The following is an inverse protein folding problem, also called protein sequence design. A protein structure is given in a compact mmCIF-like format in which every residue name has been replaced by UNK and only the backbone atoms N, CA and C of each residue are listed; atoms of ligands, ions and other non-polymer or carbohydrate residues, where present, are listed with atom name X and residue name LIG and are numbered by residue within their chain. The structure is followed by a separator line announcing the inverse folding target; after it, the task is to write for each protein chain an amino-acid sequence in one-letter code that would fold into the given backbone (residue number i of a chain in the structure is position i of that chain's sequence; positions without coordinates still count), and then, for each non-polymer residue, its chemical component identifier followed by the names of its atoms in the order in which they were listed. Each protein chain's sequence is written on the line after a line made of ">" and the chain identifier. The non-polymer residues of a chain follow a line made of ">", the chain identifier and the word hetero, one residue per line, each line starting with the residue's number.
data_IF_024563308764
#
_entry.id   IF_024563308764
#
_cell.length_a   1.000
_cell.length_b   1.000
_cell.length_c   1.000
_cell.angle_alpha   90.00
_cell.angle_beta   90.00
_cell.angle_gamma   90.00
#
_symmetry.space_group_name_H-M   'P 1'
#
loop_
_entity.id
_entity.type
_entity.pdbx_description
1 polymer ?
#
# COMPACT_ATOMS: atom_id res chain seq x y z
N UNK A 1 -4.40 7.01 -32.43
CA UNK A 1 -4.89 8.53 -32.55
C UNK A 1 -3.90 9.07 -31.74
N UNK A 2 -3.51 9.97 -32.11
CA UNK A 2 -3.11 11.18 -31.08
C UNK A 2 -3.84 11.91 -30.23
N UNK A 3 -3.81 11.46 -28.98
CA UNK A 3 -4.64 12.20 -27.92
C UNK A 3 -3.49 12.28 -26.60
N UNK A 4 -3.84 13.35 -26.10
CA UNK A 4 -3.75 14.26 -24.74
C UNK A 4 -4.19 13.46 -23.98
N UNK A 5 -3.68 12.80 -22.87
CA UNK A 5 -4.18 12.31 -21.71
C UNK A 5 -3.48 12.74 -20.79
N UNK A 6 -4.66 13.37 -19.58
CA UNK A 6 -4.63 14.01 -18.75
C UNK A 6 -4.80 13.62 -17.97
N UNK A 7 -4.49 13.13 -16.64
CA UNK A 7 -4.82 13.67 -15.14
C UNK A 7 -4.81 15.00 -13.93
N UNK A 8 -5.71 14.96 -13.55
CA UNK A 8 -6.34 15.71 -12.70
C UNK A 8 -6.77 15.74 -11.20
N UNK A 9 -6.37 16.76 -10.12
CA UNK A 9 -6.80 16.05 -9.14
C UNK A 9 -6.49 17.55 -8.44
N UNK A 10 -7.39 18.09 -6.78
CA UNK A 10 -7.14 19.49 -5.98
C UNK A 10 -5.98 19.34 -5.65
N UNK A 11 -5.29 20.55 -5.26
CA UNK A 11 -4.00 20.80 -4.45
C UNK A 11 -4.55 21.41 -3.44
N UNK A 12 -4.44 21.68 -2.62
CA UNK A 12 -4.58 22.31 -0.78
C UNK A 12 -3.30 22.63 -0.61
N UNK A 13 -3.42 24.10 0.32
CA UNK A 13 -1.97 24.89 1.09
C UNK A 13 -2.48 26.33 1.43
N UNK A 14 -1.30 26.73 2.14
CA UNK A 14 -1.44 28.44 2.27
C UNK A 14 -0.89 29.00 1.10
N UNK A 15 -1.60 28.92 -0.27
CA UNK A 15 -0.88 29.61 -1.23
C UNK A 15 -2.08 30.19 -1.83
N UNK A 16 -1.60 31.06 -2.84
CA UNK A 16 -2.72 31.86 -3.78
C UNK A 16 -2.11 31.85 -5.45
N UNK A 17 -3.00 31.66 -6.12
CA UNK A 17 -2.52 31.05 -7.99
C UNK A 17 -3.81 32.65 -8.29
N UNK A 18 -2.46 33.60 -8.79
CA UNK A 18 -3.76 34.67 -9.61
C UNK A 18 -3.74 34.34 -10.72
N UNK A 19 -3.40 34.14 -11.73
CA UNK A 19 -3.21 33.48 -12.85
C UNK A 19 -3.06 31.97 -13.22
N UNK A 20 -3.47 31.33 -14.08
CA UNK A 20 -3.39 29.83 -14.42
C UNK A 20 -1.68 29.48 -14.96
N UNK A 21 -1.10 28.66 -14.08
CA UNK A 21 0.20 28.55 -14.76
C UNK A 21 0.23 27.36 -15.12
N UNK A 22 1.59 27.22 -16.57
CA UNK A 22 1.52 26.32 -17.25
C UNK A 22 2.80 25.91 -17.21
N UNK A 23 3.71 24.42 -17.34
CA UNK A 23 5.05 24.30 -17.35
C UNK A 23 4.99 23.22 -17.97
N UNK A 24 6.18 22.86 -18.68
CA UNK A 24 6.64 21.65 -19.16
C UNK A 24 7.49 20.83 -18.75
N UNK A 25 7.25 19.70 -18.32
CA UNK A 25 8.47 18.66 -17.29
C UNK A 25 9.02 17.86 -17.62
N UNK A 26 10.06 16.84 -18.20
CA UNK A 26 9.94 15.79 -18.71
C UNK A 26 8.80 15.07 -19.78
N UNK A 27 8.88 15.99 -21.10
CA UNK A 27 7.83 15.98 -21.74
C UNK A 27 6.27 15.56 -21.43
N UNK A 28 6.07 16.04 -20.25
CA UNK A 28 4.44 16.29 -19.51
C UNK A 28 4.62 17.93 -19.21
N UNK A 29 2.99 18.08 -19.89
CA UNK A 29 2.66 19.38 -19.37
C UNK A 29 1.62 19.69 -18.09
N UNK A 30 2.56 20.60 -16.91
CA UNK A 30 1.47 20.54 -15.88
C UNK A 30 1.12 21.96 -15.40
N UNK A 31 -0.40 22.00 -15.27
CA UNK A 31 -0.86 23.26 -15.30
C UNK A 31 -1.58 22.97 -13.59
N UNK A 32 -1.46 24.25 -13.35
CA UNK A 32 -1.99 24.69 -11.46
C UNK A 32 -3.07 25.99 -12.34
N UNK A 33 -4.48 25.92 -11.64
CA UNK A 33 -5.49 26.89 -12.12
C UNK A 33 -6.60 26.33 -11.21
N UNK A 34 -7.16 27.75 -10.71
CA UNK A 34 -8.31 27.86 -9.97
C UNK A 34 -10.09 26.95 -11.32
N UNK A 35 -10.69 25.99 -10.51
CA UNK A 35 -11.86 25.80 -10.97
C UNK A 35 -12.79 25.81 -9.98
N UNK A 36 -14.29 26.11 -10.10
CA UNK A 36 -15.32 26.06 -8.81
C UNK A 36 -14.68 26.43 -8.10
N UNK A 37 -13.87 27.46 -7.45
CA UNK A 37 -13.40 27.66 -5.90
C UNK A 37 -11.94 26.91 -5.60
N UNK A 38 -11.70 25.45 -6.47
CA UNK A 38 -10.80 25.03 -5.92
C UNK A 38 -9.19 25.02 -6.54
N UNK A 39 -8.66 24.80 -6.25
CA UNK A 39 -6.99 24.77 -7.02
C UNK A 39 -6.92 23.57 -7.87
N UNK A 40 -6.72 23.10 -8.93
CA UNK A 40 -6.66 22.26 -9.49
C UNK A 40 -4.77 21.96 -10.11
N UNK A 41 -4.86 20.68 -9.75
CA UNK A 41 -3.27 20.24 -10.59
C UNK A 41 -3.69 19.32 -11.58
N UNK A 42 -3.51 19.80 -12.71
CA UNK A 42 -2.94 18.63 -13.77
C UNK A 42 -1.92 18.31 -14.38
N UNK A 43 -1.93 16.78 -14.27
CA UNK A 43 -0.36 16.42 -15.65
C UNK A 43 -0.97 15.60 -16.77
N UNK A 44 -0.23 16.60 -18.27
CA UNK A 44 -0.80 15.92 -19.69
C UNK A 44 0.41 15.27 -20.26
N UNK A 45 -0.26 14.28 -20.75
CA UNK A 45 1.23 13.84 -22.08
C UNK A 45 0.33 13.33 -23.05
N UNK A 46 1.49 13.41 -24.40
CA UNK A 46 1.07 12.87 -25.52
C UNK A 46 0.99 11.43 -25.81
N UNK A 47 0.21 10.74 -26.24
CA UNK A 47 0.05 9.41 -26.36
C UNK A 47 -0.83 8.93 -27.38
N UNK A 48 -0.54 7.51 -28.67
CA UNK A 48 -0.95 6.93 -29.37
C UNK A 48 -1.84 6.34 -28.65
N UNK A 49 -2.85 6.53 -28.61
CA UNK A 49 -4.13 5.79 -28.41
C UNK A 49 -5.03 4.46 -30.32
N UNK A 50 -4.69 3.24 -29.27
CA UNK A 50 -4.73 2.25 -30.12
C UNK A 50 -6.36 2.29 -29.96
N UNK A 51 -7.56 2.07 -31.67
CA UNK A 51 -9.13 1.88 -31.30
C UNK A 51 -8.99 0.40 -30.40
N UNK A 52 -8.02 -0.66 -30.51
CA UNK A 52 -7.92 -1.45 -29.65
C UNK A 52 -8.45 -1.55 -27.67
N UNK A 53 -7.87 -0.48 -27.15
CA UNK A 53 -7.58 0.10 -26.47
C UNK A 53 -9.10 0.80 -24.99
N UNK A 54 -10.13 1.07 -26.76
CA UNK A 54 -11.18 1.55 -25.79
C UNK A 54 -12.22 0.32 -26.33
N UNK A 55 -12.60 -0.56 -25.14
CA UNK A 55 -13.55 -1.27 -25.04
C UNK A 55 -15.11 -0.37 -25.13
N UNK A 56 -16.24 -0.45 -26.54
CA UNK A 56 -17.15 0.17 -26.26
C UNK A 56 -18.26 -0.58 -25.49
N UNK A 57 -18.58 -0.49 -23.93
CA UNK A 57 -19.38 -1.39 -23.05
C UNK A 57 -20.48 -1.37 -23.20
N UNK A 58 -21.29 -0.31 -23.56
CA UNK A 58 -22.89 0.36 -23.86
C UNK A 58 -22.70 1.88 -24.73
N UNK A 59 -24.00 1.62 -25.15
CA UNK A 59 -24.07 2.99 -26.01
C UNK A 59 -25.67 3.56 -25.72
N UNK A 60 -25.80 4.22 -24.83
CA UNK A 60 -27.39 5.05 -24.48
C UNK A 60 -27.73 6.29 -24.76
N UNK A 61 -28.47 6.60 -25.44
CA UNK A 61 -28.82 7.95 -25.68
C UNK A 61 -27.81 9.16 -26.10
N UNK A 62 -26.57 8.33 -27.08
CA UNK A 62 -25.45 9.37 -27.49
C UNK A 62 -24.46 9.24 -26.06
N UNK A 63 -24.42 8.64 -25.07
CA UNK A 63 -23.47 8.40 -24.16
C UNK A 63 -23.05 6.81 -24.48
N UNK A 64 -21.96 6.52 -25.05
CA UNK A 64 -21.04 5.64 -24.60
C UNK A 64 -19.87 5.52 -23.59
N UNK A 65 -20.24 4.28 -23.07
CA UNK A 65 -19.15 3.93 -21.65
C UNK A 65 -18.15 2.97 -22.37
N UNK A 66 -16.99 3.76 -22.42
CA UNK A 66 -15.49 2.85 -22.47
C UNK A 66 -15.50 2.07 -21.29
N UNK A 67 -14.53 0.72 -21.19
CA UNK A 67 -13.56 0.25 -20.88
C UNK A 67 -12.32 0.55 -21.06
N UNK A 68 -10.81 1.26 -20.43
CA UNK A 68 -9.63 1.10 -20.82
C UNK A 68 -8.76 0.40 -19.74
N UNK A 69 -7.35 0.37 -20.37
CA UNK A 69 -6.71 0.03 -19.19
C UNK A 69 -5.96 1.30 -18.76
N UNK A 70 -6.74 2.09 -17.90
CA UNK A 70 -5.81 3.22 -17.26
C UNK A 70 -4.41 2.65 -16.82
N UNK A 71 -4.10 1.83 -16.51
CA UNK A 71 -2.77 1.63 -15.80
C UNK A 71 -1.56 2.13 -17.20
N UNK A 72 -2.04 1.56 -18.27
CA UNK A 72 -1.67 1.53 -19.63
C UNK A 72 -1.06 3.20 -20.08
N UNK A 73 -2.11 4.21 -18.96
CA UNK A 73 -1.32 5.67 -19.61
C UNK A 73 -0.97 6.23 -18.44
N UNK A 74 -2.07 6.14 -17.05
CA UNK A 74 -1.38 6.64 -15.75
C UNK A 74 -0.23 5.95 -15.27
N UNK A 75 0.97 6.48 -16.15
CA UNK A 75 2.72 5.80 -15.31
C UNK A 75 3.04 6.24 -14.02
N UNK A 76 4.30 5.81 -13.22
CA UNK A 76 4.37 6.10 -12.45
C UNK A 76 5.21 7.40 -12.80
N UNK A 77 5.89 7.92 -13.11
CA UNK A 77 6.19 9.64 -13.61
C UNK A 77 5.30 10.28 -13.58
N UNK A 78 3.88 10.21 -13.81
CA UNK A 78 3.16 11.29 -13.31
C UNK A 78 2.39 11.65 -12.08
N UNK A 79 2.21 9.70 -11.61
CA UNK A 79 1.99 10.22 -10.16
C UNK A 79 3.16 10.57 -9.33
N UNK A 80 4.50 10.96 -9.69
CA UNK A 80 6.07 11.07 -9.34
C UNK A 80 5.74 12.63 -9.19
N UNK A 81 5.52 13.01 -10.43
CA UNK A 81 4.92 14.43 -10.54
C UNK A 81 4.22 15.09 -9.36
N UNK A 82 2.77 14.32 -9.26
CA UNK A 82 1.95 15.08 -8.33
C UNK A 82 2.60 15.06 -6.66
N UNK A 83 3.70 13.64 -6.87
CA UNK A 83 3.84 13.23 -5.34
C UNK A 83 5.21 15.05 -5.02
N UNK A 84 6.17 14.71 -5.89
CA UNK A 84 7.13 15.78 -6.03
C UNK A 84 6.41 16.96 -5.77
N UNK A 85 5.65 17.69 -6.62
CA UNK A 85 4.34 18.83 -6.14
C UNK A 85 4.44 18.86 -4.69
N UNK A 86 3.70 17.92 -4.41
CA UNK A 86 3.59 18.00 -2.72
C UNK A 86 4.42 17.58 -1.61
N UNK A 87 5.72 17.43 -1.48
CA UNK A 87 6.56 17.30 -0.86
C UNK A 87 7.33 18.53 -1.46
N UNK A 88 8.08 18.76 -2.55
CA UNK A 88 8.85 20.19 -2.29
C UNK A 88 8.06 21.31 -2.49
N UNK A 89 6.72 21.63 -2.80
CA UNK A 89 5.89 22.29 -2.81
C UNK A 89 5.39 22.50 -1.49
N UNK A 90 5.22 21.81 -0.63
CA UNK A 90 5.02 21.84 1.14
C UNK A 90 5.68 22.36 2.18
N UNK A 91 7.39 22.11 1.75
CA UNK A 91 8.61 22.92 2.36
C UNK A 91 8.42 24.32 1.54
N UNK A 92 8.14 24.91 0.43
CA UNK A 92 8.62 26.19 0.07
C UNK A 92 7.34 27.02 0.17
N UNK A 93 6.38 26.26 -0.35
CA UNK A 93 4.95 26.98 -0.81
C UNK A 93 3.74 27.11 0.04
N UNK A 94 3.53 26.16 1.00
CA UNK A 94 2.76 26.26 2.12
C UNK A 94 1.94 25.02 1.21
N UNK A 95 1.97 24.08 0.31
CA UNK A 95 1.44 23.13 -0.20
C UNK A 95 1.06 21.88 0.60
N UNK A 96 -0.12 21.93 0.84
CA UNK A 96 -0.62 20.91 2.53
C UNK A 96 -0.95 19.60 1.44
N UNK A 97 -1.27 19.48 0.75
CA UNK A 97 -2.22 17.91 -0.11
C UNK A 97 -2.21 18.30 -1.31
N UNK A 98 -1.97 16.92 -1.92
CA UNK A 98 -2.22 17.05 -3.53
C UNK A 98 -2.95 15.33 -3.69
N UNK A 99 -4.38 15.92 -3.73
CA UNK A 99 -4.73 14.34 -3.99
C UNK A 99 -4.91 13.14 -4.89
N UNK A 100 -4.00 13.10 -5.55
CA UNK A 100 -3.67 12.21 -6.79
C UNK A 100 -3.78 10.90 -6.10
N UNK A 101 -3.94 10.34 -4.72
CA UNK A 101 -4.64 9.39 -4.36
C UNK A 101 -5.80 9.26 -4.08
N UNK A 102 -6.31 9.93 -3.65
CA UNK A 102 -7.61 9.61 -3.59
C UNK A 102 -8.90 9.79 -4.35
N UNK A 103 -8.56 10.97 -5.27
CA UNK A 103 -9.09 11.48 -6.27
C UNK A 103 -8.33 11.77 -7.63
N UNK A 104 -8.79 11.12 -9.20
CA UNK A 104 -8.06 11.74 -10.50
C UNK A 104 -9.30 11.89 -11.30
N UNK A 105 -9.70 12.73 -11.71
CA UNK A 105 -10.30 13.07 -13.06
C UNK A 105 -9.20 13.18 -14.16
N UNK A 106 -9.41 12.28 -14.72
CA UNK A 106 -9.30 11.31 -15.83
C UNK A 106 -9.42 11.84 -17.17
N UNK A 107 -8.72 12.24 -18.59
CA UNK A 107 -9.41 12.36 -19.50
C UNK A 107 -8.83 12.00 -20.61
N UNK A 108 -9.77 12.21 -21.72
CA UNK A 108 -7.90 11.92 -23.24
C UNK A 108 -9.21 13.02 -24.05
N UNK A 109 -8.14 13.83 -24.68
CA UNK A 109 -8.47 14.99 -25.77
C UNK A 109 -7.75 14.71 -26.85
N UNK A 110 -9.13 14.72 -28.32
CA UNK A 110 -8.54 14.36 -29.02
C UNK A 110 -7.82 15.81 -29.49
N UNK A 111 -6.21 15.86 -29.95
CA UNK A 111 -5.44 17.15 -30.01
C UNK A 111 -5.86 17.43 -31.64
N UNK A 112 -6.39 17.28 -32.69
CA UNK A 112 -7.08 18.11 -33.62
C UNK A 112 -7.98 18.49 -33.30
N UNK A 113 -8.99 18.01 -32.74
CA UNK A 113 -10.23 18.64 -32.50
C UNK A 113 -10.51 19.21 -31.28
N UNK A 114 -9.32 19.21 -30.36
CA UNK A 114 -9.55 20.10 -28.95
C UNK A 114 -11.08 19.55 -28.31
N UNK A 115 -11.20 17.90 -28.73
CA UNK A 115 -12.45 17.74 -28.54
C UNK A 115 -12.19 16.67 -27.20
N UNK A 116 -12.80 16.33 -26.12
CA UNK A 116 -12.84 15.46 -25.12
C UNK A 116 -13.35 13.96 -25.49
N UNK A 117 -12.78 13.19 -25.90
CA UNK A 117 -12.99 12.05 -26.23
C UNK A 117 -13.92 11.23 -25.51
N UNK A 118 -13.26 10.99 -23.96
CA UNK A 118 -14.11 10.77 -22.81
C UNK A 118 -13.58 11.15 -21.82
N UNK A 119 -14.11 11.07 -20.54
CA UNK A 119 -13.98 11.51 -19.57
C UNK A 119 -13.75 10.37 -18.44
N UNK A 120 -13.53 10.14 -16.77
CA UNK A 120 -13.57 9.01 -16.27
C UNK A 120 -13.25 9.71 -14.66
N UNK A 121 -13.96 9.66 -13.76
CA UNK A 121 -13.41 9.72 -12.14
C UNK A 121 -13.18 8.98 -12.03
N UNK A 122 -11.84 8.59 -11.11
CA UNK A 122 -11.15 7.24 -10.38
C UNK A 122 -11.10 7.83 -8.84
N UNK A 123 -11.83 7.36 -8.27
CA UNK A 123 -11.84 6.87 -6.70
C UNK A 123 -11.10 5.97 -6.41
N UNK A 124 -9.69 6.36 -6.42
CA UNK A 124 -8.70 5.22 -5.98
C UNK A 124 -9.16 4.40 -4.53
N UNK A 125 -9.65 4.77 -3.78
CA UNK A 125 -9.83 4.39 -2.43
C UNK A 125 -11.22 4.53 -1.68
N UNK A 126 -11.91 3.37 -2.68
CA UNK A 126 -13.42 2.61 -2.00
C UNK A 126 -13.43 1.80 -0.78
N UNK A 127 -12.89 1.91 -0.18
CA UNK A 127 -13.13 1.55 1.32
C UNK A 127 -14.37 0.61 1.69
N UNK A 128 -14.21 -0.67 1.76
CA UNK A 128 -16.24 -1.43 1.20
C UNK A 128 -16.60 -1.13 3.21
N UNK A 129 -17.43 -0.86 3.03
CA UNK A 129 -18.32 -0.15 4.01
C UNK A 129 -18.77 -1.47 5.12
N UNK A 130 -18.34 -1.74 6.10
CA UNK A 130 -18.73 -2.87 6.79
C UNK A 130 -20.23 -2.29 7.44
N UNK A 131 -21.20 -3.47 7.82
CA UNK A 131 -22.17 -3.06 8.19
C UNK A 131 -21.24 -3.46 9.55
N UNK A 132 -22.67 -2.26 10.71
CA UNK A 132 -22.29 -2.48 11.79
C UNK A 132 -23.42 -3.04 12.83
N UNK A 133 -23.53 -4.47 13.51
CA UNK A 133 -24.33 -4.64 14.07
C UNK A 133 -24.47 -4.67 15.66
N UNK A 134 -25.45 -4.58 16.23
CA UNK A 134 -25.44 -4.45 17.60
C UNK A 134 -24.58 -5.25 18.45
N UNK A 135 -24.36 -7.11 17.91
CA UNK A 135 -23.38 -7.99 18.13
C UNK A 135 -22.19 -7.57 17.89
N UNK A 136 -21.68 -6.97 16.87
CA UNK A 136 -20.52 -6.43 16.24
C UNK A 136 -19.95 -5.27 17.24
N UNK A 137 -20.67 -4.53 17.47
CA UNK A 137 -20.42 -3.44 18.54
C UNK A 137 -20.11 -3.75 20.48
N UNK A 138 -21.15 -4.63 20.36
CA UNK A 138 -21.35 -4.99 21.59
C UNK A 138 -19.59 -5.56 21.70
N UNK A 139 -19.17 -6.69 20.68
CA UNK A 139 -17.80 -7.22 21.17
C UNK A 139 -16.83 -6.62 20.81
N UNK A 140 -16.71 -5.53 19.80
CA UNK A 140 -15.81 -4.58 19.86
C UNK A 140 -15.58 -3.63 21.72
N UNK A 141 -16.39 -3.63 22.45
CA UNK A 141 -16.35 -3.31 23.53
C UNK A 141 -15.85 -4.31 24.84
N UNK A 142 -16.21 -5.19 23.85
CA UNK A 142 -15.78 -6.50 25.18
C UNK A 142 -14.22 -6.85 24.68
N UNK A 143 -13.94 -6.44 23.62
CA UNK A 143 -12.15 -6.83 23.05
C UNK A 143 -11.29 -6.14 23.63
N UNK A 144 -11.65 -4.82 24.36
CA UNK A 144 -10.97 -4.06 25.13
C UNK A 144 -10.42 -5.14 26.44
N UNK A 145 -11.31 -5.70 27.22
CA UNK A 145 -11.27 -6.08 28.52
C UNK A 145 -10.90 -7.63 28.09
N UNK A 146 -10.90 -7.85 27.13
CA UNK A 146 -10.60 -9.67 26.85
C UNK A 146 -9.06 -9.39 26.51
N UNK A 147 -8.82 -8.62 25.64
CA UNK A 147 -7.79 -8.34 24.47
C UNK A 147 -6.76 -7.21 24.81
N UNK A 148 -6.58 -6.25 25.99
CA UNK A 148 -5.88 -5.29 26.24
C UNK A 148 -4.89 -4.67 25.71
N UNK A 149 -3.52 -5.44 25.12
CA UNK A 149 -2.73 -5.65 24.47
C UNK A 149 -2.70 -5.90 23.31
N UNK A 150 -3.80 -5.84 22.60
CA UNK A 150 -4.17 -5.91 21.14
C UNK A 150 -4.25 -4.07 20.46
N UNK A 151 -4.36 -3.54 21.69
CA UNK A 151 -4.85 -1.91 21.29
C UNK A 151 -4.09 -1.27 20.81
N UNK A 152 -2.56 -1.78 21.27
CA UNK A 152 -1.12 -1.03 20.29
C UNK A 152 -0.86 -1.34 18.71
N UNK A 153 -0.85 -2.86 18.63
CA UNK A 153 -0.58 -3.44 17.01
C UNK A 153 -2.17 -3.48 16.64
N UNK A 154 -3.60 -3.22 16.66
CA UNK A 154 -4.44 -2.79 16.02
C UNK A 154 -4.30 -0.91 15.44
N UNK A 155 -4.11 -0.59 16.34
CA UNK A 155 -3.64 0.81 15.60
C UNK A 155 -2.81 1.45 15.00
N UNK A 156 -1.67 0.60 15.16
CA UNK A 156 -0.18 0.28 14.12
C UNK A 156 -0.91 -0.14 13.02
N UNK A 157 -2.16 -1.18 12.91
CA UNK A 157 -2.49 -1.73 11.78
C UNK A 157 -3.20 -0.78 10.98
N UNK A 158 -4.10 -0.23 11.71
CA UNK A 158 -5.18 0.55 11.16
C UNK A 158 -3.93 2.11 10.33
N UNK A 159 -3.43 2.38 11.08
CA UNK A 159 -2.32 3.53 10.73
C UNK A 159 -2.02 3.41 9.06
N UNK A 160 -0.66 1.34 9.27
CA UNK A 160 -0.06 1.10 8.15
C UNK A 160 -1.65 0.74 6.75
N UNK A 161 -2.38 0.31 7.34
CA UNK A 161 -3.62 -0.07 6.23
C UNK A 161 -4.00 1.52 5.58
N UNK A 162 -4.31 2.85 6.49
CA UNK A 162 -4.17 3.96 6.08
C UNK A 162 -3.03 4.60 4.93
N UNK A 163 -1.78 3.88 5.00
CA UNK A 163 -0.75 4.08 4.24
C UNK A 163 -0.67 3.39 2.81
N UNK A 164 -0.78 1.99 3.40
CA UNK A 164 -1.31 1.27 1.99
C UNK A 164 -2.19 1.73 1.01
N UNK A 165 -3.33 2.07 1.36
CA UNK A 165 -4.18 2.52 0.86
C UNK A 165 -4.10 3.89 0.31
N UNK A 166 -3.37 4.58 0.37
CA UNK A 166 -2.94 5.86 0.11
C UNK A 166 -1.23 5.20 -1.29
N UNK A 167 -0.74 4.12 -1.25
CA UNK A 167 -0.19 3.38 -2.36
C UNK A 167 1.28 3.90 -0.75
N UNK A 168 1.67 4.46 0.05
CA UNK A 168 2.94 4.73 0.80
C UNK A 168 2.99 3.51 1.46
N UNK A 169 3.75 2.87 0.39
CA UNK A 169 4.50 1.82 1.19
C UNK A 169 5.74 1.68 2.14
N UNK A 170 6.17 2.75 1.90
CA UNK A 170 7.44 2.98 3.10
C UNK A 170 6.83 3.25 4.62
N UNK A 171 5.49 4.11 4.57
CA UNK A 171 4.90 4.09 5.72
C UNK A 171 4.11 3.25 6.07
N UNK A 172 3.78 2.50 5.06
CA UNK A 172 2.88 1.34 5.47
C UNK A 172 3.87 0.61 6.24
N UNK A 173 5.12 0.24 5.69
CA UNK A 173 6.09 -0.72 6.20
C UNK A 173 6.35 -0.89 7.52
N UNK A 174 6.83 0.81 7.98
CA UNK A 174 7.36 0.84 8.83
C UNK A 174 6.13 0.69 10.59
N UNK A 175 5.05 1.24 10.13
CA UNK A 175 4.13 0.78 10.63
C UNK A 175 3.81 -0.48 10.64
N UNK A 176 4.03 -1.21 10.09
CA UNK A 176 3.65 -2.85 9.94
C UNK A 176 5.27 -3.47 10.83
N UNK A 177 6.16 -2.83 10.70
CA UNK A 177 7.12 -3.61 11.38
C UNK A 177 6.77 -2.89 12.89
N UNK A 178 6.49 -1.81 13.34
CA UNK A 178 6.20 -1.66 14.78
C UNK A 178 5.26 -2.48 15.24
N UNK A 179 4.48 -2.71 14.45
CA UNK A 179 3.58 -4.00 15.40
C UNK A 179 4.44 -5.67 15.70
N UNK A 180 5.66 -5.88 14.75
CA UNK A 180 6.71 -6.44 15.11
C UNK A 180 7.29 -6.73 16.46
N UNK A 181 7.68 -5.23 16.18
CA UNK A 181 8.82 -4.88 17.08
C UNK A 181 7.86 -4.82 18.77
N UNK A 182 6.91 -4.34 19.07
CA UNK A 182 6.10 -4.03 19.92
C UNK A 182 5.75 -5.44 20.40
N UNK A 183 5.52 -6.51 19.84
CA UNK A 183 4.51 -7.81 19.89
C UNK A 183 5.93 -8.86 20.45
N UNK A 184 7.10 -8.57 19.55
CA UNK A 184 7.92 -10.19 19.62
C UNK A 184 9.78 -9.15 20.38
N UNK A 185 10.02 -7.61 19.83
CA UNK A 185 11.15 -7.84 20.35
C UNK A 185 11.52 -7.15 21.84
N UNK A 186 10.87 -7.22 22.56
CA UNK A 186 10.47 -7.24 24.16
C UNK A 186 11.15 -5.73 24.68
N UNK A 187 11.08 -5.06 24.29
CA UNK A 187 11.89 -3.50 24.31
C UNK A 187 13.09 -3.37 23.68
N UNK A 188 13.80 -3.99 23.21
CA UNK A 188 15.13 -4.77 22.68
C UNK A 188 15.16 -4.02 21.26
N UNK A 189 16.17 -3.18 20.76
CA UNK A 189 16.77 -3.13 19.95
C UNK A 189 18.02 -3.53 18.76
N UNK A 190 18.22 -3.46 17.90
CA UNK A 190 19.80 -3.65 16.81
C UNK A 190 19.80 -5.36 17.07
N UNK A 191 21.13 -6.07 17.06
CA UNK A 191 20.66 -7.18 16.60
C UNK A 191 19.97 -8.53 17.87
N UNK A 192 20.24 -7.99 19.38
CA UNK A 192 18.91 -8.23 19.95
C UNK A 192 17.37 -8.54 19.50
N UNK A 193 16.94 -7.55 18.91
CA UNK A 193 15.19 -7.95 18.55
C UNK A 193 15.48 -9.00 17.51
N UNK A 194 16.45 -8.78 16.40
CA UNK A 194 16.25 -9.84 15.42
C UNK A 194 16.14 -11.47 15.82
N UNK A 195 16.76 -11.73 16.95
CA UNK A 195 17.28 -12.45 17.79
C UNK A 195 15.87 -13.24 18.48
N UNK A 196 15.52 -11.92 19.00
CA UNK A 196 13.79 -12.35 19.57
C UNK A 196 12.74 -13.09 18.81
N UNK A 197 13.06 -11.99 17.32
CA UNK A 197 12.03 -12.55 16.27
C UNK A 197 12.12 -14.02 15.70
N UNK A 198 13.23 -14.74 15.39
CA UNK A 198 13.81 -15.49 15.53
C UNK A 198 13.13 -17.00 16.13
N UNK A 199 13.25 -16.27 17.65
CA UNK A 199 13.16 -16.87 18.51
C UNK A 199 11.28 -17.29 18.80
N UNK A 200 10.40 -16.46 18.07
CA UNK A 200 9.11 -16.41 18.72
C UNK A 200 8.42 -17.16 17.32
N UNK A 201 7.86 -18.42 18.59
CA UNK A 201 7.09 -19.66 17.07
C UNK A 201 6.03 -18.85 16.67
N UNK A 202 5.18 -17.94 17.44
CA UNK A 202 4.02 -16.76 16.90
C UNK A 202 4.17 -16.15 15.85
N UNK A 203 5.78 -15.77 15.63
CA UNK A 203 5.65 -15.15 14.32
C UNK A 203 6.16 -15.88 13.58
N UNK A 204 6.58 -16.90 13.56
CA UNK A 204 7.11 -18.10 12.85
C UNK A 204 5.55 -19.07 12.16
N UNK A 205 4.93 -19.15 13.42
CA UNK A 205 3.44 -19.00 12.52
C UNK A 205 2.96 -18.09 11.60
N UNK A 206 3.14 -16.98 12.19
CA UNK A 206 2.35 -15.95 11.06
C UNK A 206 3.14 -16.06 9.77
N UNK A 207 4.34 -16.01 9.84
CA UNK A 207 5.20 -15.93 8.38
C UNK A 207 4.56 -16.98 7.75
N UNK A 208 4.84 -18.48 8.19
CA UNK A 208 4.36 -19.74 7.13
C UNK A 208 3.08 -19.59 6.71
N UNK A 209 2.06 -19.18 7.92
CA UNK A 209 0.87 -18.56 7.02
C UNK A 209 0.26 -17.75 6.32
N UNK A 210 1.84 -17.27 5.89
CA UNK A 210 1.52 -15.61 5.39
C UNK A 210 1.88 -16.55 3.69
N UNK A 211 3.02 -17.36 3.88
CA UNK A 211 3.68 -17.79 2.55
C UNK A 211 3.09 -18.99 2.35
N UNK A 212 2.07 -19.76 2.73
CA UNK A 212 1.25 -20.58 2.35
C UNK A 212 -0.05 -20.01 1.69
N UNK A 213 -1.14 -19.15 2.61
CA UNK A 213 -1.86 -18.07 1.95
C UNK A 213 -1.58 -17.62 0.29
N UNK A 214 -0.31 -16.76 0.34
CA UNK A 214 0.20 -16.38 -0.93
C UNK A 214 0.69 -17.04 -1.95
N UNK A 215 1.25 -18.57 -1.69
CA UNK A 215 0.86 -19.69 -2.77
C UNK A 215 -0.24 -19.88 -3.22
N UNK A 216 -1.34 -19.86 -2.17
CA UNK A 216 -2.71 -20.16 -2.51
C UNK A 216 -2.96 -19.27 -3.60
N UNK A 217 -3.17 -18.13 -3.20
CA UNK A 217 -4.22 -16.85 -3.50
C UNK A 217 -3.16 -15.65 -4.13
N UNK A 218 -2.53 -16.16 -4.91
CA UNK A 218 -1.61 -14.86 -4.96
C UNK A 218 -0.29 -15.06 -5.15
N UNK A 219 -0.06 -16.71 -6.77
CA UNK A 219 1.16 -16.44 -6.74
C UNK A 219 2.34 -15.80 -7.03
N UNK A 220 1.70 -14.75 -7.73
CA UNK A 220 3.00 -14.11 -8.51
C UNK A 220 3.64 -12.80 -7.45
N UNK A 221 2.62 -12.83 -6.16
CA UNK A 221 3.52 -12.14 -5.16
C UNK A 221 4.15 -13.07 -4.55
N UNK A 222 4.25 -14.48 -4.33
CA UNK A 222 4.90 -15.45 -3.82
C UNK A 222 6.19 -16.11 -4.30
N UNK A 223 6.03 -15.24 -6.26
CA UNK A 223 7.02 -15.55 -6.59
C UNK A 223 8.42 -14.35 -6.92
N UNK A 224 7.37 -12.90 -6.57
CA UNK A 224 8.43 -11.63 -5.98
C UNK A 224 9.26 -11.81 -4.29
N UNK A 225 8.50 -11.96 -3.54
CA UNK A 225 8.45 -12.45 -2.25
C UNK A 225 10.15 -13.90 -2.60
N UNK A 226 9.65 -14.61 -3.15
CA UNK A 226 10.28 -15.91 -3.51
C UNK A 226 12.01 -14.84 -4.08
N UNK A 227 12.01 -14.37 -5.05
CA UNK A 227 13.00 -13.77 -5.28
C UNK A 227 13.74 -12.62 -4.94
N UNK A 228 13.10 -11.52 -4.08
CA UNK A 228 13.86 -10.74 -2.99
C UNK A 228 14.90 -11.97 -1.92
N UNK A 229 14.29 -12.82 -1.70
CA UNK A 229 15.61 -13.98 -1.16
C UNK A 229 16.39 -14.07 -1.82
N UNK A 230 16.04 -14.89 -3.06
CA UNK A 230 17.30 -15.61 -4.02
C UNK A 230 18.35 -14.00 -4.36
N UNK A 231 17.83 -12.88 -4.30
CA UNK A 231 18.85 -11.58 -5.00
C UNK A 231 19.74 -11.47 -3.80
N UNK A 232 19.36 -12.13 -2.43
CA UNK A 232 20.30 -11.67 -1.04
C UNK A 232 20.93 -13.29 -0.80
N UNK A 233 21.19 -14.27 -1.80
CA UNK A 233 21.82 -15.71 -2.19
C UNK A 233 20.86 -16.82 -0.96
N UNK A 234 19.70 -16.59 -0.41
CA UNK A 234 19.10 -17.04 0.80
C UNK A 234 17.90 -18.12 0.38
N UNK A 235 17.72 -18.96 0.54
CA UNK A 235 16.50 -19.53 0.53
C UNK A 235 15.69 -19.01 1.23
N UNK A 236 14.07 -19.18 0.66
CA UNK A 236 12.90 -19.00 1.05
C UNK A 236 12.64 -19.79 2.61
N UNK A 237 12.74 -19.33 3.80
CA UNK A 237 12.26 -19.63 4.82
C UNK A 237 12.25 -18.46 6.05
N UNK A 238 11.48 -18.95 6.90
CA UNK A 238 11.44 -18.12 8.11
C UNK A 238 12.36 -17.17 8.54
N UNK A 239 13.73 -18.18 8.78
CA UNK A 239 14.62 -17.13 9.06
C UNK A 239 15.55 -15.73 8.14
N UNK A 240 15.11 -16.42 6.78
CA UNK A 240 15.57 -15.49 5.52
C UNK A 240 14.50 -14.30 5.66
N UNK A 241 13.11 -14.19 5.92
CA UNK A 241 12.37 -13.50 6.18
C UNK A 241 12.06 -12.30 6.89
N UNK A 242 12.85 -13.20 8.49
CA UNK A 242 12.88 -12.13 9.34
C UNK A 242 14.31 -11.39 9.13
N UNK A 243 15.50 -11.77 8.11
CA UNK A 243 16.59 -11.25 7.83
C UNK A 243 15.90 -10.11 6.90
N UNK A 244 15.37 -10.15 6.04
CA UNK A 244 14.73 -9.22 4.85
C UNK A 244 14.51 -8.42 5.53
N UNK A 245 12.81 -8.67 6.23
CA UNK A 245 12.19 -7.56 6.91
C UNK A 245 13.08 -6.89 7.76
N UNK A 246 14.12 -7.54 9.03
CA UNK A 246 15.07 -6.06 9.49
C UNK A 246 15.80 -5.27 8.69
N UNK A 247 16.43 -5.96 7.75
CA UNK A 247 17.53 -5.29 6.33
C UNK A 247 16.64 -3.89 6.27
N UNK A 248 15.00 -4.08 5.54
CA UNK A 248 14.14 -3.50 5.41
C UNK A 248 13.82 -2.40 5.95
N UNK A 249 13.63 -2.87 7.88
CA UNK A 249 13.20 -1.60 8.39
C UNK A 249 14.58 -1.00 8.44
N UNK A 250 15.72 -1.23 8.11
CA UNK A 250 17.08 -0.29 8.97
C UNK A 250 17.09 0.53 7.52
N UNK A 251 17.08 0.18 6.36
CA UNK A 251 16.83 1.17 4.86
C UNK A 251 16.48 1.84 5.08
N UNK A 252 14.73 1.42 5.36
CA UNK A 252 13.73 2.30 5.62
C UNK A 252 13.95 3.65 6.62
N UNK A 253 14.05 3.52 7.31
CA UNK A 253 14.74 4.53 8.55
C UNK A 253 15.92 5.32 8.50
N UNK A 254 16.66 4.88 7.35
CA UNK A 254 17.96 5.80 7.36
C UNK A 254 17.69 6.67 5.95
N UNK A 255 17.64 8.18 6.19
CA UNK A 255 17.84 8.75 5.14
C UNK A 255 18.14 8.87 3.84
N UNK A 256 19.64 8.69 3.90
CA UNK A 256 19.56 7.96 2.73
C UNK A 256 19.76 7.18 1.28
N UNK A 257 19.14 6.19 2.61
CA UNK A 257 18.86 4.74 1.98
C UNK A 257 17.08 5.09 1.48
N UNK A 258 16.48 5.39 2.58
CA UNK A 258 14.94 5.69 1.93
C UNK A 258 14.97 6.90 0.76
N UNK A 259 15.27 7.83 0.81
CA UNK A 259 15.57 8.44 -0.77
C UNK A 259 15.73 7.42 -2.00
N UNK A 260 15.96 6.25 -2.07
CA UNK A 260 16.56 5.68 -3.52
C UNK A 260 14.80 5.07 -3.21
N UNK A 261 14.58 4.25 -2.23
CA UNK A 261 12.90 3.79 -2.17
C UNK A 261 12.24 5.27 -2.30
N UNK A 262 12.19 5.80 -1.80
CA UNK A 262 10.71 6.82 -2.07
C UNK A 262 11.13 7.51 -4.21
N UNK A 263 12.09 7.25 -4.89
CA UNK A 263 12.17 7.23 -5.77
C UNK A 263 11.81 5.99 -6.80
N UNK A 264 11.40 4.59 -6.02
CA UNK A 264 10.90 3.95 -6.70
C UNK A 264 9.93 2.99 -5.48
N UNK A 265 8.83 3.49 -5.28
CA UNK A 265 8.12 3.21 -4.31
C UNK A 265 7.49 1.00 -4.66
N UNK A 266 7.29 1.19 -5.82
CA UNK A 266 6.91 -0.31 -6.13
C UNK A 266 7.90 -0.99 -5.74
N UNK A 267 8.97 -0.63 -5.70
CA UNK A 267 10.17 -1.58 -5.12
C UNK A 267 9.91 -2.47 -3.97
N UNK A 268 9.35 -1.54 -3.09
CA UNK A 268 9.26 -1.79 -1.68
C UNK A 268 7.41 -2.89 -1.43
N UNK A 269 6.98 -2.71 -2.55
CA UNK A 269 5.60 -3.35 -2.33
C UNK A 269 5.26 -4.66 -1.96
N UNK A 270 6.33 -5.26 -2.59
CA UNK A 270 6.06 -6.87 -2.50
C UNK A 270 6.47 -6.97 -0.87
N UNK A 271 6.99 -6.95 -0.55
CA UNK A 271 7.84 -7.15 0.93
C UNK A 271 7.11 -5.97 1.85
N UNK A 272 6.16 -5.33 1.27
CA UNK A 272 5.45 -4.26 2.13
C UNK A 272 3.79 -4.76 2.82
N UNK A 273 3.49 -5.59 1.64
CA UNK A 273 1.73 -6.44 1.50
C UNK A 273 2.24 -7.79 2.15
N UNK A 274 3.66 -8.36 2.26
CA UNK A 274 4.06 -9.48 2.71
C UNK A 274 3.56 -9.04 4.38
N UNK A 275 4.80 -8.05 4.84
CA UNK A 275 4.67 -7.93 6.60
C UNK A 275 3.21 -7.22 6.73
N UNK A 276 2.34 -6.68 6.03
CA UNK A 276 1.04 -6.55 6.11
C UNK A 276 0.31 -7.88 6.38
N UNK A 277 0.07 -8.77 5.52
CA UNK A 277 0.17 -10.23 5.67
C UNK A 277 0.41 -10.21 6.87
N UNK A 278 1.57 -10.98 7.66
CA UNK A 278 2.27 -11.23 8.17
C UNK A 278 1.73 -10.93 9.89
N UNK A 279 1.15 -9.13 9.89
CA UNK A 279 0.63 -7.86 10.59
C UNK A 279 -0.96 -8.78 10.97
N UNK A 280 -1.36 -8.77 9.44
CA UNK A 280 -3.01 -9.86 9.53
C UNK A 280 -2.65 -10.84 10.76
N UNK A 281 -1.92 -11.63 10.08
CA UNK A 281 -1.87 -13.15 11.63
C UNK A 281 -1.79 -12.62 12.68
N UNK A 282 -0.77 -11.60 13.12
CA UNK A 282 -0.34 -11.45 13.94
C UNK A 282 -1.39 -10.81 14.79
N UNK A 283 -2.34 -10.32 14.11
CA UNK A 283 -3.47 -9.11 15.13
C UNK A 283 -4.68 -10.24 15.28
N UNK A 284 -4.80 -10.64 14.22
CA UNK A 284 -5.91 -12.18 14.25
C UNK A 284 -5.53 -13.35 15.23
N UNK A 285 -4.15 -13.56 15.22
CA UNK A 285 -4.26 -15.00 16.34
C UNK A 285 -4.25 -14.02 18.21
N UNK A 286 -3.58 -12.78 18.13
CA UNK A 286 -3.98 -12.49 19.30
C UNK A 286 -5.75 -12.33 20.26
N UNK A 287 -6.62 -12.34 18.70
CA UNK A 287 -8.02 -12.86 19.51
C UNK A 287 -7.79 -14.43 19.51
N UNK A 288 -7.27 -15.27 18.66
CA UNK A 288 -7.69 -16.22 18.76
C UNK A 288 -7.35 -17.30 19.87
N UNK A 289 -6.00 -16.37 20.38
CA UNK A 289 -5.08 -17.26 21.18
C UNK A 289 -4.68 -16.67 22.61
N UNK A 290 -5.91 -15.84 23.02
CA UNK A 290 -6.24 -15.01 24.42
C UNK A 290 -6.34 -15.69 25.26
N UNK A 291 -5.73 -15.41 26.18
CA UNK A 291 -4.57 -16.03 27.21
C UNK A 291 -6.25 -16.61 28.48
N UNK A 292 -7.20 -15.83 28.04
CA UNK A 292 -8.75 -15.97 28.79
C UNK A 292 -9.47 -16.90 28.30
N UNK A 293 -8.96 -17.19 26.69
CA UNK A 293 -9.98 -18.29 26.12
C UNK A 293 -9.19 -19.58 25.98
N UNK A 294 -7.93 -19.41 26.06
CA UNK A 294 -6.70 -20.60 25.55
C UNK A 294 -5.52 -20.69 26.45
N UNK A 295 -5.34 -21.52 27.20
CA UNK A 295 -3.97 -21.93 28.14
C UNK A 295 -3.01 -21.21 27.95
N UNK A 296 -1.57 -21.47 28.17
CA UNK A 296 -0.43 -21.23 27.52
C UNK A 296 0.24 -22.29 26.61
N UNK A 297 0.01 -23.47 27.30
CA UNK A 297 0.59 -24.96 27.25
C UNK A 297 -0.49 -25.25 25.92
N UNK A 298 -1.64 -25.08 25.91
CA UNK A 298 -2.89 -25.37 24.21
C UNK A 298 -2.31 -24.10 23.75
N UNK A 299 -1.88 -23.06 23.22
CA UNK A 299 -1.58 -22.26 22.47
C UNK A 299 -0.46 -22.85 22.23
N UNK A 300 0.87 -22.77 22.68
CA UNK A 300 1.97 -23.36 22.31
C UNK A 300 1.78 -24.67 21.53
N UNK A 301 1.21 -26.05 21.73
CA UNK A 301 0.73 -27.04 21.54
C UNK A 301 0.20 -26.49 20.19
N UNK A 302 -0.97 -26.23 20.07
CA UNK A 302 -1.39 -25.76 18.46
C UNK A 302 -0.63 -24.57 17.69
N UNK A 303 0.04 -24.12 18.36
CA UNK A 303 1.01 -23.37 17.41
C UNK A 303 2.04 -24.38 16.88
N UNK A 304 2.36 -24.65 17.38
CA UNK A 304 3.21 -25.47 16.90
C UNK A 304 2.79 -27.01 16.17
N UNK A 305 2.22 -27.27 16.31
CA UNK A 305 1.40 -28.33 15.36
C UNK A 305 1.16 -27.53 13.93
N UNK A 306 0.73 -26.57 14.20
CA UNK A 306 0.32 -25.80 13.09
C UNK A 306 1.30 -25.15 11.95
N UNK A 307 2.65 -24.98 12.80
CA UNK A 307 4.07 -25.23 12.20
C UNK A 307 4.67 -25.64 11.65
N UNK A 308 4.51 -27.48 12.29
CA UNK A 308 4.96 -28.41 11.68
C UNK A 308 3.99 -28.78 10.27
N UNK A 309 2.74 -28.38 9.98
CA UNK A 309 1.94 -28.93 9.01
C UNK A 309 2.07 -28.06 8.11
N UNK A 310 2.30 -26.50 8.65
CA UNK A 310 2.40 -25.93 7.24
C UNK A 310 4.02 -26.06 6.63
N UNK A 311 5.29 -26.24 7.44
CA UNK A 311 6.57 -26.75 6.97
C UNK A 311 6.48 -27.88 6.20
N UNK A 312 6.19 -29.18 6.22
CA UNK A 312 5.26 -30.05 5.38
C UNK A 312 5.13 -29.53 4.11
N UNK A 313 3.78 -28.90 4.48
CA UNK A 313 3.33 -28.43 2.81
C UNK A 313 4.08 -27.67 2.03
N UNK A 314 4.93 -26.63 2.89
CA UNK A 314 5.60 -25.78 2.07
C UNK A 314 6.92 -26.49 1.49
N UNK A 315 7.31 -27.62 2.03
CA UNK A 315 8.63 -28.19 2.07
C UNK A 315 10.25 -27.17 2.26
N UNK A 316 9.42 -26.61 3.58
CA UNK A 316 10.70 -25.83 4.18
C UNK A 316 10.71 -26.06 5.59
N UNK A 317 11.91 -26.93 5.40
CA UNK A 317 12.92 -27.76 6.89
C UNK A 317 13.82 -27.30 6.76
#
# INVERSE_FOLDING_TARGET
>A
MNVIFTAKTVIEGNFVVKEPIQILYCLHKIDLYLEGGMYMLSVSKEINMEHSDLVELSRNGGKASFATNINKYLDSKMLDIFRNIEVYGGFQHGIMKVYYNEYLDLSWIDKAKNKVLFSMRKSLNKQKKVLITSDNFSKLMSDKTFIPEAKVPYNFFREANSYLDKLDYISAYIHFYMILEYCFAKGKFSAEQKKNFKKSNMLKYAVLSTINMMKERSYDLYLEIKQECTDKHKELNFDTLIDIMYHYRGDLSHAMKRAVYEENQESVKPITIFISSVCFFVCGNMKVYCRKFVSDEAKKHRVNEHIKRLELQLGLK
#
